data_IF_806842151508
#
_entry.id   IF_806842151508
#
_cell.length_a   1.000
_cell.length_b   1.000
_cell.length_c   1.000
_cell.angle_alpha   90.00
_cell.angle_beta   90.00
_cell.angle_gamma   90.00
#
_symmetry.space_group_name_H-M   'P 1'
#
loop_
_entity.id
_entity.type
_entity.pdbx_description
1 polymer ?
#
# COMPACT_ATOMS: atom_id res chain seq x y z
N UNK A 1 30.01 92.81 -32.49
CA UNK A 1 28.44 91.80 -32.92
C UNK A 1 28.73 90.09 -32.11
N UNK A 2 30.15 90.36 -31.80
CA UNK A 2 29.85 88.79 -31.59
C UNK A 2 31.37 88.92 -30.24
N UNK A 3 30.75 89.54 -28.87
CA UNK A 3 31.32 89.12 -27.90
C UNK A 3 31.99 88.07 -27.25
N UNK A 4 32.80 87.17 -26.98
CA UNK A 4 33.32 85.39 -26.87
C UNK A 4 34.08 85.72 -26.05
N UNK A 5 33.37 86.87 -24.88
CA UNK A 5 34.03 87.04 -23.27
C UNK A 5 33.31 86.23 -22.04
N UNK A 6 33.63 86.16 -21.48
CA UNK A 6 33.08 85.64 -20.23
C UNK A 6 31.89 84.80 -20.00
N UNK A 7 30.60 85.30 -20.93
CA UNK A 7 29.39 84.39 -20.60
C UNK A 7 29.18 83.21 -21.30
N UNK A 8 30.20 82.77 -22.52
CA UNK A 8 29.86 81.36 -23.02
C UNK A 8 30.62 80.20 -22.14
N UNK A 9 31.60 80.94 -21.22
CA UNK A 9 31.87 79.73 -19.70
C UNK A 9 31.01 79.64 -19.08
N UNK A 10 30.45 80.60 -18.65
CA UNK A 10 28.98 81.16 -17.74
C UNK A 10 27.79 80.17 -18.22
N UNK A 11 27.34 80.25 -19.26
CA UNK A 11 26.63 79.80 -19.70
C UNK A 11 26.91 77.97 -20.04
N UNK A 12 28.09 77.62 -20.45
CA UNK A 12 28.39 76.60 -20.51
C UNK A 12 28.28 75.57 -18.49
N UNK A 13 28.75 76.37 -17.62
CA UNK A 13 28.37 76.25 -16.06
C UNK A 13 27.04 75.92 -15.99
N UNK A 14 26.43 76.66 -16.72
CA UNK A 14 24.75 76.93 -16.44
C UNK A 14 24.08 75.80 -16.89
N UNK A 15 24.33 75.69 -17.94
CA UNK A 15 24.20 74.20 -18.72
C UNK A 15 24.67 72.86 -18.54
N UNK A 16 25.27 72.85 -17.69
CA UNK A 16 26.06 71.84 -16.82
C UNK A 16 25.39 71.56 -15.39
N UNK A 17 25.18 72.29 -15.15
CA UNK A 17 24.46 72.75 -13.91
C UNK A 17 22.82 71.83 -14.39
N UNK A 18 22.52 72.35 -14.79
CA UNK A 18 21.25 72.37 -15.53
C UNK A 18 21.12 70.36 -15.82
N UNK A 19 21.78 69.87 -16.48
CA UNK A 19 22.30 68.74 -16.53
C UNK A 19 22.69 68.07 -15.65
N UNK A 20 23.64 68.39 -14.43
CA UNK A 20 23.42 67.45 -13.23
C UNK A 20 22.37 67.41 -12.67
N UNK A 21 21.39 68.33 -12.96
CA UNK A 21 19.76 68.77 -11.60
C UNK A 21 18.95 68.01 -12.68
N UNK A 22 19.09 67.94 -13.48
CA UNK A 22 17.74 66.78 -14.66
C UNK A 22 18.07 65.26 -14.45
N UNK A 23 19.49 65.19 -14.39
CA UNK A 23 19.82 63.61 -14.46
C UNK A 23 19.37 63.31 -12.89
N UNK A 24 19.99 63.77 -11.90
CA UNK A 24 19.17 63.53 -10.18
C UNK A 24 17.72 63.55 -10.35
N UNK A 25 17.11 64.40 -10.94
CA UNK A 25 15.82 64.59 -10.44
C UNK A 25 14.43 64.08 -11.80
N UNK A 26 15.40 63.93 -13.18
CA UNK A 26 14.66 63.34 -13.82
C UNK A 26 15.02 61.51 -14.51
N UNK A 27 16.18 61.68 -14.82
CA UNK A 27 16.73 60.62 -15.05
C UNK A 27 16.74 59.44 -14.26
N UNK A 28 17.84 59.59 -13.00
CA UNK A 28 17.98 58.85 -12.17
C UNK A 28 16.31 58.28 -11.91
N UNK A 29 15.23 58.86 -11.37
CA UNK A 29 14.26 58.29 -10.73
C UNK A 29 13.39 57.47 -11.73
N UNK A 30 13.27 58.06 -13.31
CA UNK A 30 12.60 57.42 -14.18
C UNK A 30 13.43 56.11 -14.71
N UNK A 31 14.82 55.95 -14.44
CA UNK A 31 15.40 54.39 -14.88
C UNK A 31 15.19 53.80 -13.46
N UNK A 32 15.28 53.88 -12.44
CA UNK A 32 14.89 53.01 -11.68
C UNK A 32 13.11 52.53 -11.32
N UNK A 33 12.46 53.53 -12.07
CA UNK A 33 10.94 52.73 -12.21
C UNK A 33 11.01 51.91 -13.21
N UNK A 34 11.68 52.45 -14.20
CA UNK A 34 11.90 51.28 -15.28
C UNK A 34 12.41 49.81 -15.26
N UNK A 35 13.90 50.01 -14.04
CA UNK A 35 14.12 48.80 -13.33
C UNK A 35 13.29 47.92 -12.57
N UNK A 36 13.02 48.62 -12.01
CA UNK A 36 11.46 48.01 -10.89
C UNK A 36 10.71 47.55 -11.41
N UNK A 37 9.86 47.47 -12.56
CA UNK A 37 9.12 46.97 -13.65
C UNK A 37 9.72 46.45 -14.32
N UNK A 38 11.09 45.77 -14.67
CA UNK A 38 11.42 45.12 -15.08
C UNK A 38 11.72 43.96 -14.70
N UNK A 39 12.01 43.73 -13.21
CA UNK A 39 12.73 43.28 -11.81
C UNK A 39 11.24 42.55 -11.53
N UNK A 40 10.23 43.24 -11.46
CA UNK A 40 8.48 42.98 -11.00
C UNK A 40 8.57 41.50 -12.18
N UNK A 41 8.63 42.57 -13.46
CA UNK A 41 8.04 40.98 -14.72
C UNK A 41 8.43 39.84 -14.70
N UNK A 42 10.37 40.28 -14.75
CA UNK A 42 11.27 38.87 -14.31
C UNK A 42 11.10 37.93 -13.19
N UNK A 43 10.55 38.54 -12.11
CA UNK A 43 10.48 37.81 -10.33
C UNK A 43 8.97 37.01 -10.85
N UNK A 44 7.72 37.73 -11.34
CA UNK A 44 6.65 37.50 -11.85
C UNK A 44 6.93 35.93 -12.72
N UNK A 45 7.53 35.96 -13.64
CA UNK A 45 7.96 35.11 -14.41
C UNK A 45 8.52 34.05 -13.92
N UNK A 46 9.75 34.72 -13.27
CA UNK A 46 10.38 32.88 -12.91
C UNK A 46 9.29 32.53 -11.77
N UNK A 47 8.74 33.14 -10.71
CA UNK A 47 7.86 32.56 -9.63
C UNK A 47 6.57 31.68 -10.36
N UNK A 48 5.80 32.15 -11.32
CA UNK A 48 5.25 31.26 -12.28
C UNK A 48 5.66 30.16 -12.75
N UNK A 49 7.09 30.35 -13.54
CA UNK A 49 8.04 29.17 -13.75
C UNK A 49 7.92 27.78 -12.62
N UNK A 50 8.43 28.75 -11.59
CA UNK A 50 9.13 27.62 -10.30
C UNK A 50 7.64 26.95 -9.82
N UNK A 51 6.29 28.30 -9.83
CA UNK A 51 4.75 27.35 -9.95
C UNK A 51 4.39 26.17 -10.32
N UNK A 52 5.04 25.94 -11.63
CA UNK A 52 4.55 25.41 -12.55
C UNK A 52 5.18 23.67 -12.36
N UNK A 53 6.78 23.97 -12.05
CA UNK A 53 7.45 22.68 -11.83
C UNK A 53 7.00 22.29 -10.60
N UNK A 54 6.98 23.29 -9.72
CA UNK A 54 6.40 22.40 -7.91
C UNK A 54 5.24 21.49 -8.48
N UNK A 55 3.98 22.34 -9.05
CA UNK A 55 2.89 21.52 -9.00
C UNK A 55 2.94 20.22 -10.32
N UNK A 56 4.06 20.35 -11.33
CA UNK A 56 4.15 19.13 -11.91
C UNK A 56 5.21 17.74 -11.13
N UNK A 57 6.23 18.46 -10.22
CA UNK A 57 6.97 17.46 -9.43
C UNK A 57 5.96 16.77 -8.06
N UNK A 58 4.99 17.48 -7.79
CA UNK A 58 3.64 17.12 -6.61
C UNK A 58 2.75 16.48 -7.18
N UNK A 59 2.73 16.44 -8.44
CA UNK A 59 1.55 15.49 -9.09
C UNK A 59 2.48 14.22 -9.26
N UNK A 60 3.60 14.34 -10.13
CA UNK A 60 4.45 13.19 -10.54
C UNK A 60 4.96 12.31 -9.21
N UNK A 61 5.02 12.79 -7.55
CA UNK A 61 4.70 11.92 -6.30
C UNK A 61 3.90 11.51 -6.02
N UNK A 62 2.47 12.20 -6.23
CA UNK A 62 1.22 11.94 -6.28
C UNK A 62 1.07 10.37 -7.00
N UNK A 63 1.07 10.81 -8.51
CA UNK A 63 1.18 9.61 -9.42
C UNK A 63 1.87 8.49 -8.78
N UNK A 64 2.91 8.77 -8.30
CA UNK A 64 4.14 7.75 -7.76
C UNK A 64 3.90 7.13 -6.76
N UNK A 65 3.03 7.72 -5.96
CA UNK A 65 2.24 7.49 -4.25
C UNK A 65 1.24 6.16 -4.27
N UNK A 66 0.24 6.73 -5.94
CA UNK A 66 -0.28 5.82 -5.79
C UNK A 66 -0.49 5.12 -6.66
N UNK A 67 0.46 4.42 -6.98
CA UNK A 67 1.31 3.43 -7.94
C UNK A 67 1.49 2.37 -7.37
N UNK A 68 2.18 2.87 -6.58
CA UNK A 68 3.12 2.21 -5.12
C UNK A 68 1.86 1.66 -4.56
N UNK A 69 1.39 2.65 -3.77
CA UNK A 69 0.36 2.24 -2.61
C UNK A 69 -0.76 0.92 -3.50
N UNK A 70 -1.13 1.07 -4.50
CA UNK A 70 -1.76 -0.10 -5.46
C UNK A 70 -0.74 -1.23 -5.39
N UNK A 71 -0.10 -0.84 -6.22
CA UNK A 71 1.18 -2.29 -6.04
C UNK A 71 1.01 -3.06 -4.64
N UNK A 72 1.48 -2.28 -3.50
CA UNK A 72 1.79 -2.71 -2.24
C UNK A 72 -0.07 -3.73 -1.60
N UNK A 73 -1.33 -2.64 -2.05
CA UNK A 73 -2.08 -3.55 -1.50
C UNK A 73 -2.73 -5.08 -2.73
N UNK A 74 -2.08 -4.69 -3.93
CA UNK A 74 -2.02 -6.00 -4.85
C UNK A 74 -0.74 -6.94 -3.86
N UNK A 75 -0.21 -6.80 -3.69
CA UNK A 75 0.71 -7.63 -3.09
C UNK A 75 0.21 -7.92 -1.64
N UNK A 76 -0.39 -7.35 -0.75
CA UNK A 76 -0.61 -7.52 0.25
C UNK A 76 -2.23 -8.86 0.11
N UNK A 77 -3.32 -8.35 -0.72
CA UNK A 77 -4.04 -9.07 -1.26
C UNK A 77 -4.16 -10.55 -1.94
N UNK A 78 -2.89 -10.51 -2.61
CA UNK A 78 -2.35 -12.03 -3.22
C UNK A 78 -1.87 -13.20 -1.52
N UNK A 79 -1.07 -12.42 -0.93
CA UNK A 79 -0.51 -13.31 0.20
C UNK A 79 -1.28 -13.47 0.61
N UNK A 80 -2.46 -12.58 1.47
CA UNK A 80 -3.42 -12.87 2.06
C UNK A 80 -4.51 -14.29 1.63
N UNK A 81 -4.50 -13.94 0.27
CA UNK A 81 -5.04 -15.17 -0.40
C UNK A 81 -4.97 -16.50 -0.72
N UNK A 82 -2.96 -16.65 -0.67
CA UNK A 82 -2.19 -17.77 -0.47
C UNK A 82 -2.01 -18.33 0.74
N UNK A 83 -2.09 -17.24 1.59
CA UNK A 83 -2.06 -17.86 3.30
C UNK A 83 -2.96 -18.28 3.60
N UNK A 84 -4.22 -17.85 2.96
CA UNK A 84 -6.26 -18.59 3.08
C UNK A 84 -5.79 -19.63 2.10
N UNK A 85 -5.73 -19.69 1.18
CA UNK A 85 -5.73 -21.03 0.73
C UNK A 85 -4.78 -22.09 1.23
N UNK A 86 -3.50 -21.74 1.87
CA UNK A 86 -2.91 -22.85 2.64
C UNK A 86 -3.40 -23.13 3.84
N UNK A 87 -3.98 -22.41 4.57
CA UNK A 87 -4.50 -23.00 5.39
C UNK A 87 -5.76 -23.80 5.36
N UNK A 88 -6.76 -23.31 4.16
CA UNK A 88 -7.80 -24.19 3.59
C UNK A 88 -7.49 -25.50 3.13
N UNK A 89 -6.31 -25.71 2.60
CA UNK A 89 -5.86 -26.97 2.20
C UNK A 89 -5.20 -27.57 3.51
N UNK A 90 -4.48 -27.53 4.58
CA UNK A 90 -3.85 -28.28 5.83
C UNK A 90 -5.19 -28.15 6.55
N UNK A 91 -6.48 -27.69 6.35
CA UNK A 91 -7.34 -28.04 7.43
C UNK A 91 -8.61 -28.98 6.72
N UNK A 92 -8.59 -29.31 5.31
CA UNK A 92 -8.99 -30.10 4.42
C UNK A 92 -7.91 -31.20 4.92
N UNK A 93 -6.82 -31.49 4.46
CA UNK A 93 -5.65 -32.35 4.81
C UNK A 93 -5.91 -33.18 6.34
N UNK A 94 -5.85 -32.19 7.35
CA UNK A 94 -5.81 -32.91 8.65
C UNK A 94 -7.42 -33.34 9.20
N UNK A 95 -8.61 -32.86 8.41
CA UNK A 95 -9.68 -33.14 8.90
C UNK A 95 -10.01 -34.61 8.02
N UNK A 96 -9.39 -34.95 6.35
CA UNK A 96 -9.36 -36.40 6.01
C UNK A 96 -8.25 -37.09 6.70
N UNK A 97 -7.48 -36.73 7.14
CA UNK A 97 -6.46 -37.56 7.98
C UNK A 97 -6.89 -37.80 9.17
N UNK A 98 -8.02 -36.64 10.27
CA UNK A 98 -8.96 -37.22 11.04
C UNK A 98 -9.78 -38.30 10.96
N UNK A 99 -10.76 -38.11 9.73
CA UNK A 99 -11.83 -38.99 9.10
C UNK A 99 -11.35 -40.55 9.07
N UNK A 100 -10.30 -40.54 8.41
CA UNK A 100 -9.25 -41.60 8.29
C UNK A 100 -9.17 -42.80 9.44
N UNK A 101 -8.28 -41.72 10.22
CA UNK A 101 -8.44 -42.45 11.56
C UNK A 101 -9.39 -43.13 12.56
N UNK A 102 -10.79 -42.26 12.57
CA UNK A 102 -11.56 -42.16 12.73
C UNK A 102 -11.99 -43.98 12.33
N UNK A 103 -12.15 -43.81 11.31
CA UNK A 103 -12.74 -44.78 10.66
C UNK A 103 -11.95 -46.18 10.92
N UNK A 104 -11.16 -46.24 10.76
CA UNK A 104 -10.12 -47.05 11.49
C UNK A 104 -9.95 -47.71 12.64
N UNK A 105 -10.11 -46.86 13.57
CA UNK A 105 -10.24 -47.32 15.16
C UNK A 105 -11.94 -47.96 14.97
N UNK A 106 -13.16 -47.28 13.95
CA UNK A 106 -14.64 -47.82 14.88
C UNK A 106 -14.48 -49.40 14.19
N UNK A 107 -13.77 -49.59 12.72
CA UNK A 107 -13.25 -51.37 12.21
C UNK A 107 -12.60 -51.70 13.46
N UNK A 108 -11.69 -51.26 13.88
CA UNK A 108 -10.98 -52.09 15.35
C UNK A 108 -12.21 -52.66 16.27
N UNK A 109 -13.04 -51.24 16.91
CA UNK A 109 -13.70 -51.23 17.51
C UNK A 109 -14.77 -52.35 17.56
N UNK A 110 -15.39 -52.67 15.72
CA UNK A 110 -16.61 -53.24 14.91
C UNK A 110 -15.66 -54.93 15.43
N UNK A 111 -14.72 -55.28 15.12
CA UNK A 111 -14.16 -56.35 14.80
C UNK A 111 -13.97 -57.15 16.07
N UNK A 112 -13.64 -56.02 17.00
CA UNK A 112 -13.70 -56.68 18.47
C UNK A 112 -15.26 -56.89 19.28
N UNK A 113 -15.93 -56.15 18.82
CA UNK A 113 -17.22 -56.46 19.47
C UNK A 113 -17.84 -57.51 18.89
N UNK A 114 -17.44 -58.32 17.49
CA UNK A 114 -17.50 -59.20 15.99
C UNK A 114 -16.80 -60.04 17.35
N UNK A 115 -15.64 -60.28 17.46
CA UNK A 115 -14.98 -61.29 18.31
C UNK A 115 -15.69 -61.96 19.66
N UNK A 116 -16.17 -60.89 20.67
CA UNK A 116 -16.78 -60.92 22.03
C UNK A 116 -18.28 -61.27 21.35
N UNK A 117 -18.97 -61.28 20.72
CA UNK A 117 -20.51 -61.51 20.26
C UNK A 117 -20.31 -63.03 20.12
N UNK A 118 -19.28 -63.15 18.60
CA UNK A 118 -19.19 -65.16 18.96
C UNK A 118 -18.84 -65.94 20.05
N UNK A 119 -17.76 -65.06 20.72
CA UNK A 119 -17.57 -66.05 22.09
C UNK A 119 -18.08 -65.79 23.19
N UNK A 120 -19.94 -65.14 23.24
CA UNK A 120 -20.25 -65.34 23.90
C UNK A 120 -21.23 -66.29 23.11
N UNK A 121 -21.86 -66.25 21.96
CA UNK A 121 -22.83 -67.08 21.14
C UNK A 121 -22.46 -68.47 21.47
N UNK A 122 -21.04 -68.68 21.53
CA UNK A 122 -20.33 -69.93 21.62
C UNK A 122 -20.94 -70.55 23.13
N UNK A 123 -20.51 -69.56 24.11
CA UNK A 123 -20.71 -70.57 25.56
C UNK A 123 -22.40 -70.30 25.76
N UNK A 124 -23.57 -69.25 25.30
CA UNK A 124 -24.83 -69.72 25.58
C UNK A 124 -25.15 -71.50 24.31
N UNK A 125 -24.36 -71.44 23.09
CA UNK A 125 -24.56 -72.36 22.53
C UNK A 125 -24.42 -73.78 23.41
N UNK A 126 -23.28 -73.94 23.91
CA UNK A 126 -22.45 -74.79 24.84
C UNK A 126 -23.49 -74.91 26.10
N UNK A 127 -23.53 -74.06 26.49
CA UNK A 127 -25.06 -74.13 28.02
C UNK A 127 -26.45 -74.64 27.25
N UNK A 128 -26.86 -74.19 25.98
CA UNK A 128 -27.93 -74.92 25.75
C UNK A 128 -27.99 -76.43 25.62
N UNK A 129 -26.86 -76.46 24.60
CA UNK A 129 -26.49 -78.02 24.23
C UNK A 129 -26.31 -78.87 25.43
N UNK A 130 -25.63 -78.63 26.93
CA UNK A 130 -25.75 -79.05 28.12
C UNK A 130 -27.15 -79.58 28.78
N UNK A 131 -27.91 -78.26 28.41
CA UNK A 131 -29.44 -78.41 28.89
C UNK A 131 -29.98 -79.53 28.69
N UNK A 132 -29.69 -79.19 26.73
CA UNK A 132 -30.55 -80.52 25.92
C UNK A 132 -30.39 -81.76 26.34
N UNK A 133 -28.78 -82.01 26.71
CA UNK A 133 -28.35 -83.54 27.18
C UNK A 133 -28.89 -83.95 28.64
N UNK A 134 -28.84 -83.38 29.44
CA UNK A 134 -29.51 -83.28 30.47
C UNK A 134 -31.08 -83.59 30.90
N UNK A 135 -31.99 -83.06 30.21
CA UNK A 135 -33.08 -82.84 29.25
C UNK A 135 -33.44 -84.66 28.91
N UNK A 136 -32.85 -84.69 27.92
CA UNK A 136 -32.62 -86.26 27.77
C UNK A 136 -32.40 -87.09 28.32
N UNK A 137 -30.96 -87.49 28.76
CA UNK A 137 -30.99 -88.06 30.23
C UNK A 137 -31.90 -88.44 31.40
N UNK A 138 -32.33 -87.31 31.74
CA UNK A 138 -33.12 -87.21 33.05
C UNK A 138 -34.56 -88.25 32.02
N UNK A 139 -34.21 -88.11 31.01
CA UNK A 139 -36.14 -88.76 30.38
C UNK A 139 -36.31 -90.41 30.02
N UNK A 140 -35.16 -91.03 30.81
CA UNK A 140 -35.04 -92.38 30.45
C UNK A 140 -35.09 -92.99 32.23
#
# INVERSE_FOLDING_TARGET
MFDFDATLPLMAVQFMLLVVLLNAVFFKPLTKVLEDRADLISTAKTGAKDGLAQVEAITAQYEKELGDSRRKYQAILDEAKAEAQKIADEEVSAAQAEAVAQREQAQKDLDQQKAAAMSTLQQQVGSLSSEILNKILVGV
#
